data_IF_069157143732
#
_entry.id   IF_069157143732
#
_cell.length_a   1.000
_cell.length_b   1.000
_cell.length_c   1.000
_cell.angle_alpha   90.00
_cell.angle_beta   90.00
_cell.angle_gamma   90.00
#
_symmetry.space_group_name_H-M   'P 1'
#
loop_
_entity.id
_entity.type
_entity.pdbx_description
1 polymer ?
#
# COMPACT_ATOMS: atom_id res chain seq x y z
N UNK A 1 20.34 -12.53 2.48
CA UNK A 1 20.29 -10.96 2.76
C UNK A 1 19.42 -10.61 1.94
N UNK A 2 18.23 -9.64 1.80
CA UNK A 2 17.48 -8.70 0.94
C UNK A 2 17.46 -9.14 -0.92
N UNK A 3 19.21 -8.87 -0.98
CA UNK A 3 19.59 -9.34 -2.37
C UNK A 3 19.68 -10.51 -2.57
N UNK A 4 19.65 -11.43 -2.29
CA UNK A 4 19.52 -13.36 -2.34
C UNK A 4 18.44 -13.21 -2.50
N UNK A 5 17.38 -12.70 -1.90
CA UNK A 5 15.92 -12.69 -2.17
C UNK A 5 15.53 -12.18 -3.25
N UNK A 6 15.91 -11.29 -3.81
CA UNK A 6 15.41 -10.56 -4.90
C UNK A 6 16.23 -11.11 -6.45
N UNK A 7 17.36 -11.44 -5.99
CA UNK A 7 17.70 -12.27 -7.07
C UNK A 7 17.25 -13.60 -7.24
N UNK A 8 16.82 -14.67 -6.50
CA UNK A 8 15.89 -15.66 -6.36
C UNK A 8 14.77 -15.57 -7.18
N UNK A 9 13.95 -14.78 -6.00
CA UNK A 9 12.81 -14.56 -7.04
C UNK A 9 12.81 -14.12 -8.31
N UNK A 10 13.85 -13.38 -8.55
CA UNK A 10 13.24 -12.74 -9.94
C UNK A 10 13.65 -13.71 -11.16
N UNK A 11 14.81 -14.53 -10.44
CA UNK A 11 15.01 -16.29 -11.63
C UNK A 11 14.56 -16.54 -11.73
N UNK A 12 13.66 -17.24 -10.52
CA UNK A 12 12.99 -18.25 -10.69
C UNK A 12 11.43 -17.63 -11.31
N UNK A 13 11.35 -16.10 -11.56
CA UNK A 13 9.77 -15.94 -11.79
C UNK A 13 9.92 -15.47 -13.45
N UNK A 14 11.15 -14.86 -13.39
CA UNK A 14 11.48 -14.22 -15.29
C UNK A 14 12.08 -15.84 -15.97
N UNK A 15 12.84 -16.78 -15.30
CA UNK A 15 13.34 -17.66 -16.16
C UNK A 15 14.47 -17.46 -16.46
N UNK A 16 15.28 -16.19 -15.77
CA UNK A 16 16.69 -15.43 -16.23
C UNK A 16 17.54 -16.10 -15.48
N UNK A 17 18.88 -15.74 -15.67
CA UNK A 17 20.10 -15.84 -14.86
C UNK A 17 20.16 -14.94 -13.67
N UNK A 18 21.15 -15.13 -12.82
CA UNK A 18 21.93 -14.38 -12.18
C UNK A 18 22.27 -12.98 -12.48
N UNK A 19 23.00 -13.47 -13.13
CA UNK A 19 23.65 -12.34 -14.04
C UNK A 19 22.57 -11.45 -14.93
N UNK A 20 21.80 -11.66 -15.54
CA UNK A 20 20.19 -11.01 -16.04
C UNK A 20 19.53 -10.01 -14.36
N UNK A 21 20.01 -9.83 -13.64
CA UNK A 21 18.97 -9.40 -12.62
C UNK A 21 20.28 -8.71 -12.07
N UNK A 22 20.21 -7.34 -11.73
CA UNK A 22 20.52 -6.29 -11.14
C UNK A 22 19.84 -5.79 -10.26
N UNK A 23 20.58 -4.56 -9.31
CA UNK A 23 19.38 -4.61 -8.07
C UNK A 23 20.32 -2.66 -8.22
N UNK A 24 19.44 -1.64 -8.37
CA UNK A 24 19.81 -0.55 -8.63
C UNK A 24 19.93 0.27 -7.80
N UNK A 25 18.69 0.58 -7.35
CA UNK A 25 18.31 1.33 -5.88
C UNK A 25 17.21 0.56 -4.94
N UNK A 26 17.58 1.25 -3.89
CA UNK A 26 16.32 0.87 -2.67
C UNK A 26 15.70 2.38 -2.90
N UNK A 27 14.83 2.36 -2.83
CA UNK A 27 13.61 3.61 -2.15
C UNK A 27 13.38 3.72 -1.17
N UNK A 28 13.61 5.03 -1.05
CA UNK A 28 13.26 4.96 0.90
C UNK A 28 11.70 6.01 0.93
N UNK A 29 11.39 5.53 1.54
CA UNK A 29 9.61 5.82 2.05
C UNK A 29 9.26 4.61 2.23
N UNK A 30 7.83 4.73 3.14
CA UNK A 30 7.01 3.37 3.58
C UNK A 30 7.74 3.21 4.79
N UNK A 31 7.23 2.99 5.81
CA UNK A 31 7.35 1.90 7.24
C UNK A 31 7.60 0.53 7.46
N UNK A 32 6.20 0.20 6.18
CA UNK A 32 5.97 -1.34 6.29
C UNK A 32 6.64 -1.95 5.22
N UNK A 33 7.17 -1.66 4.26
CA UNK A 33 8.07 -1.99 3.35
C UNK A 33 9.39 -1.65 2.64
N UNK A 34 10.51 -2.63 2.05
CA UNK A 34 11.70 -2.44 1.44
C UNK A 34 10.99 -2.14 0.24
N UNK A 35 11.36 -1.27 -0.36
CA UNK A 35 10.54 -1.11 -2.40
C UNK A 35 12.38 -1.19 -2.99
N UNK A 36 12.38 -1.95 -4.28
CA UNK A 36 13.46 -1.99 -4.65
C UNK A 36 13.02 -2.08 -5.89
N UNK A 37 14.62 -0.99 -7.19
CA UNK A 37 13.70 -0.55 -8.26
C UNK A 37 15.01 -1.86 -8.48
N UNK A 38 14.40 -2.81 -9.50
CA UNK A 38 15.59 -3.57 -9.98
C UNK A 38 15.34 -3.63 -11.79
N UNK A 39 16.21 -4.07 -12.62
CA UNK A 39 16.11 -4.46 -13.71
C UNK A 39 16.89 -6.35 -13.82
N UNK A 40 15.73 -6.05 -14.61
CA UNK A 40 15.95 -7.92 -15.56
C UNK A 40 15.82 -7.93 -16.84
N UNK A 41 16.97 -8.18 -17.55
CA UNK A 41 17.21 -8.03 -18.88
C UNK A 41 17.22 -6.99 -19.65
N UNK A 42 17.52 -6.18 -18.89
CA UNK A 42 16.91 -4.71 -19.02
C UNK A 42 15.60 -3.91 -19.35
N UNK A 43 15.04 -4.55 -18.49
CA UNK A 43 13.53 -3.81 -17.96
C UNK A 43 13.77 -3.86 -16.75
N UNK A 44 13.25 -2.02 -16.47
CA UNK A 44 12.84 -1.77 -14.70
C UNK A 44 11.83 -2.44 -14.22
N UNK A 45 11.89 -2.99 -12.83
CA UNK A 45 10.76 -3.33 -12.21
C UNK A 45 10.98 -2.92 -10.49
N UNK A 46 9.75 -2.96 -10.09
CA UNK A 46 9.96 -2.72 -8.55
C UNK A 46 9.73 -4.13 -7.73
N UNK A 47 10.67 -4.28 -6.68
CA UNK A 47 10.56 -5.37 -6.05
C UNK A 47 10.37 -5.05 -4.61
N UNK A 48 9.45 -5.59 -4.29
CA UNK A 48 8.97 -5.48 -2.63
C UNK A 48 9.02 -6.37 -1.13
N UNK A 49 9.75 -6.02 -0.58
CA UNK A 49 9.90 -6.96 0.61
C UNK A 49 9.54 -6.72 1.66
N UNK A 50 8.46 -7.37 2.60
CA UNK A 50 7.83 -6.69 3.34
C UNK A 50 8.50 -6.20 4.71
N UNK A 51 9.06 -5.45 5.47
CA UNK A 51 9.20 -5.06 6.98
C UNK A 51 9.05 -6.10 7.77
N UNK A 52 9.59 -6.15 8.72
CA UNK A 52 9.52 -6.88 9.83
C UNK A 52 8.21 -6.61 10.59
N UNK A 53 7.32 -7.41 10.80
CA UNK A 53 5.65 -7.71 11.47
C UNK A 53 4.77 -7.29 10.70
N UNK A 54 5.14 -7.04 9.02
CA UNK A 54 4.18 -6.16 8.15
C UNK A 54 2.97 -7.37 8.42
N UNK A 55 2.80 -8.75 8.73
CA UNK A 55 2.24 -9.64 8.62
C UNK A 55 1.32 -9.38 9.82
N UNK A 56 1.27 -8.05 10.75
CA UNK A 56 0.48 -8.15 11.70
C UNK A 56 -0.19 -7.14 11.67
N UNK A 57 -0.19 -6.07 10.60
CA UNK A 57 -0.64 -4.79 10.13
C UNK A 57 -1.46 -5.01 8.78
N UNK A 58 -0.97 -5.82 7.52
CA UNK A 58 -1.38 -6.65 6.37
C UNK A 58 -1.90 -7.74 5.93
N UNK A 59 -3.05 -7.78 5.56
CA UNK A 59 -3.53 -8.97 5.08
C UNK A 59 -3.08 -9.35 3.71
N UNK A 60 -2.06 -10.35 3.01
CA UNK A 60 -1.79 -10.42 1.89
C UNK A 60 -2.99 -11.19 0.97
N UNK A 61 -4.04 -11.78 1.12
CA UNK A 61 -5.22 -11.75 0.66
C UNK A 61 -5.72 -10.56 0.19
N UNK A 62 -5.90 -9.92 1.24
CA UNK A 62 -7.33 -8.94 0.93
C UNK A 62 -6.27 -8.20 0.00
N UNK A 63 -4.88 -7.80 0.34
CA UNK A 63 -3.90 -6.86 -0.41
C UNK A 63 -4.27 -7.60 -1.87
N UNK A 64 -4.28 -8.70 -2.15
CA UNK A 64 -4.01 -9.44 -3.83
C UNK A 64 -5.63 -9.28 -4.18
N UNK A 65 -6.69 -9.12 -3.52
CA UNK A 65 -8.05 -8.42 -4.13
C UNK A 65 -8.21 -7.04 -4.76
N UNK A 66 -7.48 -6.54 -4.12
CA UNK A 66 -7.61 -4.89 -4.00
C UNK A 66 -6.83 -4.07 -5.40
N UNK A 67 -5.59 -5.04 -5.46
CA UNK A 67 -4.57 -5.10 -6.35
C UNK A 67 -5.43 -5.48 -7.97
N UNK A 68 -6.15 -6.64 -8.04
CA UNK A 68 -6.89 -7.08 -8.69
C UNK A 68 -7.85 -6.04 -9.14
N UNK A 69 -9.18 -5.61 -8.36
CA UNK A 69 -9.70 -4.63 -7.93
C UNK A 69 -9.57 -3.70 -8.85
N UNK A 70 -8.35 -3.10 -8.28
CA UNK A 70 -7.67 -1.59 -8.94
C UNK A 70 -7.50 -1.57 -10.21
N UNK A 71 -7.22 -2.92 -10.63
CA UNK A 71 -6.73 -2.90 -12.14
C UNK A 71 -7.90 -1.99 -13.07
N UNK A 72 -8.75 -2.19 -12.92
CA UNK A 72 -9.92 -1.85 -13.37
C UNK A 72 -9.70 0.14 -13.62
N UNK A 73 -9.02 1.24 -12.60
CA UNK A 73 -9.06 2.39 -12.77
C UNK A 73 -7.68 2.31 -13.20
N UNK A 74 -6.49 1.66 -13.13
CA UNK A 74 -4.94 2.09 -13.96
C UNK A 74 -4.74 2.97 -13.17
N UNK A 75 -4.57 2.99 -11.69
CA UNK A 75 -3.94 3.97 -11.00
C UNK A 75 -2.60 3.44 -10.53
N UNK A 76 -2.80 2.09 -10.26
CA UNK A 76 -1.09 1.59 -9.29
C UNK A 76 -0.50 1.51 -10.82
N UNK A 77 0.77 0.88 -10.02
CA UNK A 77 1.62 -0.34 -11.18
C UNK A 77 0.75 -1.57 -11.61
N UNK A 78 1.21 -1.96 -12.61
CA UNK A 78 1.29 -3.58 -12.93
C UNK A 78 1.66 -4.22 -12.14
N UNK A 79 1.35 -4.92 -10.67
CA UNK A 79 2.09 -5.88 -10.42
C UNK A 79 1.76 -7.05 -11.18
N UNK A 80 2.57 -8.18 -11.53
CA UNK A 80 2.90 -8.99 -12.08
C UNK A 80 3.34 -10.30 -11.20
N UNK A 81 3.85 -10.30 -10.04
CA UNK A 81 4.05 -11.21 -9.28
C UNK A 81 3.81 -10.63 -7.78
N UNK A 82 2.69 -11.82 -7.04
CA UNK A 82 2.63 -11.31 -5.42
C UNK A 82 2.51 -13.11 -5.29
N UNK A 83 3.51 -13.07 -4.03
CA UNK A 83 3.21 -14.38 -3.14
C UNK A 83 2.81 -14.03 -2.03
N UNK A 84 1.86 -14.45 -1.44
CA UNK A 84 0.92 -14.31 -0.44
C UNK A 84 1.61 -14.90 1.20
N UNK A 85 2.23 -16.23 1.14
CA UNK A 85 2.90 -16.13 1.87
C UNK A 85 4.13 -15.15 2.84
N UNK A 86 5.22 -14.55 1.67
CA UNK A 86 6.50 -14.37 1.90
C UNK A 86 5.81 -12.93 1.99
N UNK A 87 4.95 -12.46 0.85
CA UNK A 87 4.58 -10.84 0.82
C UNK A 87 5.09 -10.34 -0.18
N UNK A 88 6.27 -11.07 -1.02
CA UNK A 88 7.28 -10.91 -2.24
C UNK A 88 6.05 -10.08 -3.34
N UNK A 89 6.20 -8.70 -3.72
CA UNK A 89 5.74 -8.73 -4.76
C UNK A 89 6.99 -7.94 -5.78
N UNK A 90 6.71 -8.05 -7.35
CA UNK A 90 7.17 -7.54 -8.38
C UNK A 90 5.70 -7.09 -9.18
N UNK A 91 6.62 -5.96 -9.52
CA UNK A 91 5.24 -4.79 -10.47
C UNK A 91 5.91 -4.13 -11.21
N UNK A 92 5.61 -3.66 -12.35
CA UNK A 92 6.22 -2.69 -13.59
C UNK A 92 6.77 -1.66 -13.07
N UNK A 93 7.42 -1.14 -13.08
CA UNK A 93 8.28 0.70 -13.17
C UNK A 93 7.53 1.67 -13.32
N UNK A 94 7.07 2.43 -12.73
CA UNK A 94 6.60 3.49 -13.29
C UNK A 94 7.78 4.84 -13.07
N UNK A 95 8.42 5.61 -14.03
CA UNK A 95 9.03 6.53 -13.89
C UNK A 95 8.27 7.86 -13.25
N UNK A 96 8.55 8.26 -12.03
CA UNK A 96 7.76 9.33 -11.61
C UNK A 96 8.30 9.80 -10.41
N UNK A 97 7.91 10.99 -9.83
CA UNK A 97 8.08 11.34 -8.28
C UNK A 97 7.17 11.52 -7.38
N UNK A 98 7.17 11.05 -6.15
CA UNK A 98 6.21 10.99 -5.22
C UNK A 98 5.79 12.44 -4.86
N UNK A 99 5.45 12.76 -4.71
CA UNK A 99 4.20 14.26 -4.29
C UNK A 99 5.33 14.37 -2.75
N UNK A 100 5.63 13.31 -1.83
CA UNK A 100 6.19 13.96 -0.74
C UNK A 100 7.90 14.42 -1.32
N UNK A 101 8.50 14.93 -2.59
CA UNK A 101 9.34 14.97 -2.70
C UNK A 101 9.72 16.12 -3.45
N UNK A 102 7.56 16.57 -3.76
CA UNK A 102 7.59 18.13 -4.48
C UNK A 102 6.82 18.64 -3.63
N UNK A 103 6.36 20.32 -4.39
CA UNK A 103 5.14 21.04 -3.98
C UNK A 103 3.76 20.45 -3.50
N UNK A 104 3.41 19.55 -2.61
CA UNK A 104 1.92 18.51 -2.95
C UNK A 104 1.22 19.80 -3.27
N UNK A 105 0.57 21.20 -2.90
CA UNK A 105 -0.26 22.17 -3.09
C UNK A 105 -0.27 22.35 -4.55
N UNK A 106 0.58 21.96 -5.44
CA UNK A 106 0.72 22.20 -6.98
C UNK A 106 -0.33 21.38 -8.01
N UNK A 107 -0.54 19.90 -6.99
CA UNK A 107 -1.19 18.92 -7.28
C UNK A 107 -2.32 18.30 -6.79
N UNK A 108 -3.00 19.68 -6.27
CA UNK A 108 -4.30 19.24 -5.07
C UNK A 108 -5.33 18.68 -6.13
N UNK A 109 -6.00 19.72 -6.98
CA UNK A 109 -7.00 19.51 -7.56
C UNK A 109 -7.14 18.01 -8.19
N UNK A 110 -5.05 17.60 -8.69
CA UNK A 110 -5.52 16.12 -9.79
C UNK A 110 -5.44 14.74 -8.61
N UNK A 111 -4.61 15.29 -7.19
CA UNK A 111 -5.06 14.54 -6.52
C UNK A 111 -6.72 14.33 -5.72
N UNK A 112 -7.42 15.08 -5.75
CA UNK A 112 -8.61 15.26 -5.39
C UNK A 112 -9.68 14.34 -7.16
N UNK A 113 -9.18 14.85 -8.18
CA UNK A 113 -9.41 14.08 -9.37
C UNK A 113 -9.35 12.52 -9.46
N UNK A 114 -8.21 11.97 -8.85
CA UNK A 114 -7.25 10.04 -8.55
C UNK A 114 -8.50 9.97 -7.65
N UNK A 115 -8.54 10.62 -6.06
CA UNK A 115 -9.67 10.26 -5.12
C UNK A 115 -11.14 9.87 -5.64
N UNK A 116 -11.64 11.03 -6.19
CA UNK A 116 -13.02 11.21 -6.99
C UNK A 116 -13.04 9.81 -7.59
N UNK A 117 -12.23 9.47 -8.87
CA UNK A 117 -12.00 8.20 -9.99
C UNK A 117 -12.27 6.86 -9.26
N UNK A 118 -11.57 6.95 -7.84
CA UNK A 118 -11.90 5.65 -6.85
C UNK A 118 -13.13 5.76 -6.39
N UNK A 119 -13.52 6.51 -5.43
CA UNK A 119 -14.64 7.12 -4.83
C UNK A 119 -15.75 6.52 -5.81
N UNK A 120 -15.60 6.99 -7.18
CA UNK A 120 -17.09 7.22 -8.08
C UNK A 120 -17.04 6.15 -8.56
N UNK A 121 -16.64 5.22 -8.41
CA UNK A 121 -15.89 3.93 -9.67
C UNK A 121 -16.58 2.65 -9.72
N UNK A 122 -17.84 2.93 -8.65
CA UNK A 122 -18.64 1.57 -8.09
C UNK A 122 -18.38 0.51 -8.37
N UNK A 123 -16.67 0.07 -7.65
CA UNK A 123 -16.52 -0.52 -7.41
C UNK A 123 -16.12 -1.35 -6.24
N UNK A 124 -16.61 -2.65 -5.88
CA UNK A 124 -17.27 -3.24 -4.49
C UNK A 124 -15.99 -4.27 -4.11
N UNK A 125 -14.70 -3.75 -2.98
CA UNK A 125 -14.34 -4.82 -2.48
C UNK A 125 -15.77 -5.71 -1.25
N UNK A 126 -15.18 -7.25 -1.81
CA UNK A 126 -15.55 -7.92 -0.66
C UNK A 126 -15.13 -8.13 0.64
N UNK A 127 -13.96 -6.97 1.09
CA UNK A 127 -14.18 -7.03 2.23
C UNK A 127 -13.84 -5.97 2.51
N UNK A 128 -14.79 -5.06 3.81
CA UNK A 128 -14.81 -4.04 4.53
C UNK A 128 -13.77 -3.70 5.38
N UNK A 129 -13.27 -2.29 5.28
CA UNK A 129 -12.37 -1.80 6.40
C UNK A 129 -13.12 -1.71 7.65
N UNK A 130 -12.39 -2.46 8.75
CA UNK A 130 -12.91 -2.00 9.87
C UNK A 130 -12.02 -1.31 10.60
N UNK A 131 -12.74 -0.19 10.57
CA UNK A 131 -11.74 1.03 11.86
C UNK A 131 -11.58 0.75 13.29
N UNK A 132 -13.33 -0.24 13.94
CA UNK A 132 -13.04 -0.65 14.72
C UNK A 132 -12.14 -1.88 15.10
N UNK A 133 -12.28 -3.00 14.87
CA UNK A 133 -10.95 -3.90 14.54
C UNK A 133 -10.29 -3.43 14.61
N UNK A 134 -9.33 -2.64 13.55
CA UNK A 134 -8.28 -2.56 13.60
C UNK A 134 -7.78 -1.43 14.67
N UNK A 135 -8.70 -0.49 15.25
CA UNK A 135 -8.42 0.09 16.80
C UNK A 135 -7.87 -0.99 17.70
N UNK A 136 -9.12 -2.03 18.02
CA UNK A 136 -8.37 -2.80 18.81
C UNK A 136 -7.38 -3.63 18.73
N UNK A 137 -7.07 -3.90 17.46
CA UNK A 137 -5.89 -4.82 16.93
C UNK A 137 -4.66 -4.27 17.46
N UNK A 138 -4.63 -2.54 17.43
CA UNK A 138 -3.22 -1.98 17.96
C UNK A 138 -3.32 -1.42 19.42
N UNK A 139 -4.32 -1.34 19.54
CA UNK A 139 -4.42 -1.86 21.47
C UNK A 139 -4.07 -2.91 22.36
N UNK A 140 -4.39 -4.13 21.38
CA UNK A 140 -3.84 -5.06 21.71
C UNK A 140 -2.09 -5.61 21.74
N UNK A 141 -1.66 -5.15 20.56
CA UNK A 141 -0.11 -5.05 20.31
C UNK A 141 0.36 -3.69 20.98
N UNK A 142 -0.18 -2.86 21.32
CA UNK A 142 0.23 -2.19 22.79
C UNK A 142 0.51 -2.33 23.91
N UNK A 143 -0.47 -3.12 24.08
CA UNK A 143 -0.38 -3.94 25.50
C UNK A 143 0.71 -5.36 25.66
N UNK A 144 0.87 -5.88 24.16
CA UNK A 144 1.58 -7.15 24.56
C UNK A 144 3.02 -6.30 23.99
N UNK A 145 3.55 -5.37 23.68
CA UNK A 145 4.73 -4.72 24.02
C UNK A 145 4.93 -3.70 24.98
N UNK A 146 3.91 -4.01 26.22
CA UNK A 146 4.15 -3.34 27.72
C UNK A 146 3.81 -1.84 27.70
N UNK A 147 2.80 -1.27 27.15
CA UNK A 147 2.84 -0.23 27.41
C UNK A 147 1.02 0.25 27.77
N UNK A 148 0.96 0.92 28.24
CA UNK A 148 -0.69 1.34 28.80
C UNK A 148 -0.96 2.76 28.09
N UNK A 149 -2.57 2.83 27.72
CA UNK A 149 -2.95 4.11 26.95
C UNK A 149 -3.03 4.77 28.58
N UNK A 150 -2.72 6.17 28.74
CA UNK A 150 -3.69 7.52 29.16
C UNK A 150 -4.72 7.29 29.41
N UNK A 151 -5.27 7.84 30.25
CA UNK A 151 -6.58 8.39 30.38
C UNK A 151 -7.26 9.23 29.60
N UNK A 152 -6.74 10.15 29.15
CA UNK A 152 -6.85 11.11 28.10
C UNK A 152 -7.34 10.20 26.79
N UNK A 153 -6.33 9.27 26.35
CA UNK A 153 -6.58 8.49 25.21
C UNK A 153 -7.75 7.19 25.48
N UNK A 154 -8.45 6.92 26.67
CA UNK A 154 -9.73 6.09 26.76
C UNK A 154 -10.99 7.38 26.83
N UNK A 155 -10.87 8.50 27.04
CA UNK A 155 -11.86 10.01 27.07
C UNK A 155 -12.11 9.80 25.74
N UNK A 156 -11.21 10.22 25.27
CA UNK A 156 -11.29 10.42 23.21
C UNK A 156 -11.76 9.22 22.58
N UNK A 157 -11.62 7.90 23.25
CA UNK A 157 -11.75 7.03 22.72
C UNK A 157 -13.31 7.08 22.82
N UNK A 158 -13.92 6.71 24.40
CA UNK A 158 -15.03 6.66 24.74
C UNK A 158 -15.72 7.78 23.44
N UNK A 159 -15.50 8.71 23.92
CA UNK A 159 -15.98 10.22 22.82
C UNK A 159 -16.03 9.44 21.08
N UNK A 160 -15.28 8.95 20.55
CA UNK A 160 -15.28 8.67 19.42
C UNK A 160 -16.41 7.77 19.43
N UNK A 161 -16.78 6.56 20.21
CA UNK A 161 -17.25 5.54 20.10
C UNK A 161 -18.33 5.54 20.27
N UNK A 162 -18.75 7.28 20.60
CA UNK A 162 -20.31 7.68 20.93
C UNK A 162 -21.00 7.88 19.57
N UNK A 163 -19.90 7.92 18.72
CA UNK A 163 -20.54 8.63 17.08
C UNK A 163 -20.25 7.38 15.89
N UNK A 164 -20.01 6.47 16.69
CA UNK A 164 -19.97 5.19 15.51
C UNK A 164 -21.17 5.31 14.56
N UNK A 165 -22.26 4.90 15.01
CA UNK A 165 -23.47 4.69 14.38
C UNK A 165 -23.34 5.49 13.34
N UNK A 166 -23.14 7.05 13.77
CA UNK A 166 -23.07 8.59 12.59
C UNK A 166 -22.10 8.14 11.38
N UNK A 167 -20.91 7.50 11.44
CA UNK A 167 -19.76 7.11 10.82
C UNK A 167 -19.56 6.06 9.92
N UNK A 168 -19.79 4.84 10.91
CA UNK A 168 -19.91 3.86 10.25
C UNK A 168 -20.78 2.67 9.68
N UNK A 169 -21.44 3.83 8.49
CA UNK A 169 -22.80 3.24 7.76
C UNK A 169 -22.61 2.71 6.92
N UNK A 170 -22.55 1.75 6.42
CA UNK A 170 -22.30 0.46 5.31
C UNK A 170 -22.59 0.75 4.15
N UNK A 171 -24.26 1.38 3.98
CA UNK A 171 -24.69 2.28 2.96
C UNK A 171 -23.65 2.89 1.95
N UNK A 172 -23.04 3.73 2.78
CA UNK A 172 -22.27 4.76 2.50
C UNK A 172 -20.80 4.04 2.17
N UNK A 173 -20.85 3.06 2.08
CA UNK A 173 -18.90 2.71 1.70
C UNK A 173 -18.79 2.25 0.17
N UNK A 174 -17.68 2.87 0.04
CA UNK A 174 -17.55 3.17 -0.70
C UNK A 174 -16.35 2.47 -0.99
N UNK A 175 -15.17 2.23 -2.52
CA UNK A 175 -13.75 1.50 -2.47
C UNK A 175 -13.24 3.02 -2.16
N UNK A 176 -12.33 3.08 -1.18
CA UNK A 176 -11.28 3.77 -0.89
C UNK A 176 -9.92 3.31 -0.92
N UNK A 177 -8.75 4.07 -1.08
CA UNK A 177 -7.37 3.74 -0.73
C UNK A 177 -6.93 3.18 0.78
N UNK A 178 -7.46 3.84 1.51
CA UNK A 178 -7.27 3.88 3.03
C UNK A 178 -5.96 4.28 3.00
N UNK A 179 -4.71 4.51 2.38
CA UNK A 179 -3.64 5.59 3.05
C UNK A 179 -3.44 6.61 1.81
N UNK A 180 -4.04 7.60 1.32
CA UNK A 180 -3.91 8.23 -0.05
C UNK A 180 -2.70 9.78 0.87
N UNK A 181 -1.88 9.25 1.43
CA UNK A 181 -0.97 10.29 1.78
C UNK A 181 0.32 10.32 0.33
N UNK A 182 0.72 11.20 1.15
CA UNK A 182 1.87 12.18 -0.70
C UNK A 182 2.22 11.31 -0.80
N UNK A 183 3.18 10.42 -0.12
CA UNK A 183 4.57 9.37 -0.50
C UNK A 183 3.54 8.48 -1.59
N UNK A 184 2.44 8.32 -1.50
CA UNK A 184 2.12 7.27 -2.37
C UNK A 184 0.91 8.30 -3.67
N UNK A 185 1.13 9.21 -3.51
CA UNK A 185 1.02 9.74 -5.02
C UNK A 185 2.16 10.44 -5.59
N UNK A 186 2.25 9.54 -6.97
CA UNK A 186 3.12 9.45 -8.08
C UNK A 186 2.70 10.13 -9.10
N UNK A 187 3.92 11.47 -9.68
CA UNK A 187 3.45 12.51 -10.61
C UNK A 187 4.55 11.76 -11.43
N UNK A 188 3.55 11.30 -12.46
CA UNK A 188 4.43 11.14 -13.77
C UNK A 188 4.85 11.95 -15.11
N UNK A 189 5.35 12.15 -15.82
CA UNK A 189 4.84 12.59 -16.80
C UNK A 189 3.63 13.21 -17.42
N UNK A 190 2.41 12.21 -17.53
CA UNK A 190 1.76 12.90 -18.43
C UNK A 190 0.11 13.10 -16.86
N UNK A 191 0.21 11.95 -15.67
CA UNK A 191 -0.95 12.22 -15.03
C UNK A 191 -0.31 11.72 -13.39
N UNK A 192 -1.09 11.80 -12.50
CA UNK A 192 -0.84 11.56 -11.23
C UNK A 192 -1.61 10.18 -10.56
N UNK A 193 -0.57 9.61 -10.55
CA UNK A 193 -0.77 7.79 -9.41
C UNK A 193 -1.44 7.72 -8.74
N UNK A 194 -2.12 6.52 -8.37
CA UNK A 194 -2.05 6.49 -6.36
C UNK A 194 -1.47 4.83 -6.24
N UNK A 195 -0.44 5.01 -5.81
CA UNK A 195 0.35 3.94 -5.01
C UNK A 195 0.14 3.26 -3.52
N UNK A 196 0.49 1.69 -3.65
CA UNK A 196 -0.17 0.89 -2.59
C UNK A 196 -0.86 1.02 -1.93
N UNK A 197 -1.70 -0.10 -2.80
CA UNK A 197 -3.17 -0.41 -2.14
C UNK A 197 -3.47 -1.75 -1.02
N UNK A 198 -2.15 -1.85 -0.39
CA UNK A 198 -2.10 -2.72 0.82
C UNK A 198 -3.47 -2.47 1.75
N UNK A 199 -4.00 -1.19 1.81
CA UNK A 199 -4.97 -0.85 2.93
C UNK A 199 -6.80 -0.68 2.28
N UNK A 200 -6.65 -0.96 0.92
CA UNK A 200 -7.56 -0.51 0.33
C UNK A 200 -9.26 -0.97 0.99
#
# INVERSE_FOLDING_TARGET
TNEQIIKEVCCDYFKVSNSDVQINERRMGGMSNYTYVVLVSGKKYTFRIPGKKAEKFVDRTVETHHIELERELGLNNNTIYLDIETGYKIAEYIDGQPLSELNPLDYLQEAANVLHQVHDSQLKSEYDYDPLGRLALYEQHTKEYGHTHSDRYEELKARFLSFKDAYLNRERYTLSHGDSQISNFLKTKDELRLMDWEFA
#
